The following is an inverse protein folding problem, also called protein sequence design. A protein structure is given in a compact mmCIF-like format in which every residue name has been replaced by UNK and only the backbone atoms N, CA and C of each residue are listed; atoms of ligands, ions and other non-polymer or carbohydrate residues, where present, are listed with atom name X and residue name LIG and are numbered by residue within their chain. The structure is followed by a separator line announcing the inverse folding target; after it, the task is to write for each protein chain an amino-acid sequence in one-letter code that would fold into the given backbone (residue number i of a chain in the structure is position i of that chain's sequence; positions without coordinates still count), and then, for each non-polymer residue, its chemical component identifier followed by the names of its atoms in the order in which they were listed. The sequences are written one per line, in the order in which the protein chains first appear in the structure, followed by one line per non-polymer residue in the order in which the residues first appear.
data_IF_173644622102
#
_entry.id   IF_173644622102
#
_cell.length_a   1.000
_cell.length_b   1.000
_cell.length_c   1.000
_cell.angle_alpha   90.00
_cell.angle_beta   90.00
_cell.angle_gamma   90.00
#
_symmetry.space_group_name_H-M   'P 1'
#
loop_
_entity.id
_entity.type
_entity.pdbx_description
1 polymer ?
#
# COMPACT_ATOMS: atom_id res chain seq x y z
N UNK A 1 7.89 27.00 49.09
CA UNK A 1 7.02 28.38 48.76
C UNK A 1 5.98 28.03 47.89
N UNK A 2 5.02 28.02 48.43
CA UNK A 2 3.59 27.87 47.41
C UNK A 2 2.95 29.05 47.12
N UNK A 3 3.12 28.68 45.70
CA UNK A 3 2.70 30.32 44.53
C UNK A 3 1.04 30.11 44.72
N UNK A 4 0.34 31.56 45.26
CA UNK A 4 -1.02 31.11 45.09
C UNK A 4 -1.38 31.33 43.94
N UNK A 5 -2.08 30.96 42.95
CA UNK A 5 -2.45 31.51 41.86
C UNK A 5 -3.35 32.52 42.21
N UNK A 6 -3.60 33.56 41.60
CA UNK A 6 -4.83 34.44 42.11
C UNK A 6 -5.53 34.08 40.77
N UNK A 7 -6.88 34.02 41.55
CA UNK A 7 -8.18 33.88 40.38
C UNK A 7 -8.65 35.05 40.72
N UNK A 8 -8.21 35.38 39.38
CA UNK A 8 -8.90 36.63 38.85
C UNK A 8 -10.34 36.00 38.70
N UNK A 9 -11.11 36.95 39.30
CA UNK A 9 -12.85 36.51 39.45
C UNK A 9 -13.36 37.32 38.20
N UNK A 10 -12.88 37.38 36.76
CA UNK A 10 -13.62 38.10 35.83
C UNK A 10 -14.74 37.82 35.45
N UNK A 11 -15.84 38.73 36.37
CA UNK A 11 -16.90 39.56 36.64
C UNK A 11 -17.37 39.99 34.74
N UNK A 12 -17.77 39.70 33.93
CA UNK A 12 -18.29 39.73 32.84
C UNK A 12 -18.90 41.51 33.09
N UNK A 13 -18.53 42.49 31.89
CA UNK A 13 -19.87 43.26 32.61
C UNK A 13 -20.84 43.22 32.04
N UNK A 14 -22.09 44.42 32.20
CA UNK A 14 -23.17 43.75 31.64
C UNK A 14 -23.27 44.11 30.03
N UNK A 15 -23.10 44.84 29.52
CA UNK A 15 -22.45 44.53 27.99
C UNK A 15 -22.03 43.15 27.43
N UNK A 16 -21.33 42.36 28.33
CA UNK A 16 -20.74 41.17 27.88
C UNK A 16 -21.88 39.82 28.07
N UNK A 17 -22.62 40.26 29.27
CA UNK A 17 -23.37 39.63 29.32
C UNK A 17 -24.88 39.50 28.25
N UNK A 18 -25.58 40.59 28.27
CA UNK A 18 -26.11 40.98 27.07
C UNK A 18 -25.68 39.94 25.96
N UNK A 19 -24.37 40.90 25.26
CA UNK A 19 -23.97 39.77 23.66
C UNK A 19 -23.74 38.45 24.06
N UNK A 20 -23.32 37.90 25.37
CA UNK A 20 -23.61 36.19 25.75
C UNK A 20 -24.99 36.05 25.80
N UNK A 21 -26.35 36.46 25.80
CA UNK A 21 -27.39 36.25 26.29
C UNK A 21 -27.96 36.29 24.80
N UNK A 22 -27.73 37.05 23.95
CA UNK A 22 -28.04 37.27 22.52
C UNK A 22 -27.53 36.17 21.94
N UNK A 23 -25.81 35.58 22.37
CA UNK A 23 -25.89 34.73 21.20
C UNK A 23 -26.16 33.15 22.11
N UNK A 24 -26.69 32.96 22.87
CA UNK A 24 -27.22 31.70 23.46
C UNK A 24 -28.60 32.09 22.95
N UNK A 25 -29.45 33.11 22.70
CA UNK A 25 -30.73 32.61 22.44
C UNK A 25 -30.86 32.52 20.30
N UNK A 26 -29.89 33.28 19.86
CA UNK A 26 -29.84 32.99 18.77
C UNK A 26 -29.29 31.13 18.10
N UNK A 27 -28.33 30.78 18.96
CA UNK A 27 -27.55 29.71 19.51
C UNK A 27 -29.01 28.48 19.63
N UNK A 28 -29.80 29.02 20.23
CA UNK A 28 -31.07 28.03 21.09
C UNK A 28 -32.23 28.12 19.69
N UNK A 29 -32.11 29.22 19.08
CA UNK A 29 -33.07 29.13 17.92
C UNK A 29 -32.39 27.94 16.72
N UNK A 30 -31.53 28.51 16.46
CA UNK A 30 -30.56 27.89 15.42
C UNK A 30 -30.98 26.12 15.89
N UNK A 31 -30.46 25.53 17.14
CA UNK A 31 -30.61 24.05 17.45
C UNK A 31 -32.03 23.55 17.60
N UNK A 32 -33.03 24.29 17.49
CA UNK A 32 -34.51 24.49 17.59
C UNK A 32 -34.58 24.06 16.27
N UNK A 33 -34.43 24.58 15.20
CA UNK A 33 -34.72 24.18 14.03
C UNK A 33 -34.07 23.14 13.43
N UNK A 34 -32.98 22.65 13.27
CA UNK A 34 -32.53 21.02 13.67
C UNK A 34 -33.42 20.17 13.81
N UNK A 35 -34.35 19.60 12.60
CA UNK A 35 -34.63 18.61 13.53
C UNK A 35 -33.58 17.57 13.35
N UNK A 36 -33.90 15.71 13.45
CA UNK A 36 -33.26 14.97 13.46
C UNK A 36 -33.18 14.60 11.90
N UNK A 37 -34.47 14.84 11.26
CA UNK A 37 -34.57 13.99 9.72
C UNK A 37 -33.44 14.82 9.06
N UNK A 38 -33.44 16.16 9.34
CA UNK A 38 -32.20 17.32 8.61
C UNK A 38 -30.85 16.57 8.65
N UNK A 39 -30.67 16.23 10.12
CA UNK A 39 -29.34 16.07 11.17
C UNK A 39 -29.32 14.87 9.92
N UNK A 40 -29.82 13.50 9.71
CA UNK A 40 -29.46 12.57 8.96
C UNK A 40 -29.58 12.72 7.69
N UNK A 41 -30.14 13.31 7.14
CA UNK A 41 -30.29 13.35 5.76
C UNK A 41 -29.10 14.19 4.79
N UNK A 42 -28.72 15.10 6.18
CA UNK A 42 -26.90 15.49 5.82
C UNK A 42 -26.11 14.82 5.94
N UNK A 43 -26.18 13.74 6.93
CA UNK A 43 -25.26 13.06 7.14
C UNK A 43 -24.78 11.98 5.79
N UNK A 44 -26.20 11.31 5.37
CA UNK A 44 -26.22 10.98 4.14
C UNK A 44 -25.99 11.16 3.05
N UNK A 45 -26.02 12.56 2.53
CA UNK A 45 -25.42 13.56 1.83
C UNK A 45 -23.94 13.43 1.95
N UNK A 46 -23.51 13.70 3.09
CA UNK A 46 -22.10 13.75 3.15
C UNK A 46 -21.20 12.31 2.99
N UNK A 47 -22.33 11.49 3.64
CA UNK A 47 -21.59 10.26 3.25
C UNK A 47 -21.76 9.39 1.86
N UNK A 48 -22.52 10.22 1.28
CA UNK A 48 -22.71 9.76 -0.56
C UNK A 48 -21.79 10.29 -1.07
N UNK A 49 -20.97 11.61 -0.59
CA UNK A 49 -20.24 12.82 -1.16
C UNK A 49 -19.03 12.17 -0.95
N UNK A 50 -18.70 11.50 0.37
CA UNK A 50 -17.43 11.15 0.51
C UNK A 50 -16.92 9.90 -0.48
N UNK A 51 -17.96 8.89 -0.34
CA UNK A 51 -17.73 7.53 -1.23
C UNK A 51 -17.64 7.59 -2.78
N UNK A 52 -18.06 9.23 -3.11
CA UNK A 52 -18.22 9.73 -4.31
C UNK A 52 -16.80 9.73 -5.28
N UNK A 53 -15.92 10.84 -4.18
CA UNK A 53 -14.79 11.28 -4.07
C UNK A 53 -13.88 9.98 -3.60
N UNK A 54 -13.95 9.24 -2.98
CA UNK A 54 -13.54 7.81 -2.64
C UNK A 54 -13.08 7.06 -4.36
N UNK A 55 -14.64 6.81 -4.56
CA UNK A 55 -14.61 5.95 -5.94
C UNK A 55 -14.11 6.82 -7.00
N UNK A 56 -14.10 8.04 -7.54
CA UNK A 56 -13.48 8.99 -8.38
C UNK A 56 -12.03 8.76 -8.40
N UNK A 57 -11.28 8.65 -6.78
CA UNK A 57 -9.84 8.88 -6.49
C UNK A 57 -9.32 7.25 -7.25
N UNK A 58 -10.09 6.31 -7.10
CA UNK A 58 -10.01 5.18 -6.83
C UNK A 58 -9.56 4.56 -8.20
N UNK A 59 -11.07 5.11 -9.04
CA UNK A 59 -11.53 4.14 -10.46
C UNK A 59 -11.14 5.60 -11.55
N UNK A 60 -11.56 6.72 -11.56
CA UNK A 60 -11.49 7.54 -12.45
C UNK A 60 -9.90 8.47 -12.42
N UNK A 61 -9.42 8.42 -11.67
CA UNK A 61 -7.83 9.52 -11.61
C UNK A 61 -7.04 8.53 -11.92
N UNK A 62 -6.27 8.78 -13.38
CA UNK A 62 -5.46 7.97 -13.54
C UNK A 62 -4.01 7.82 -12.64
N UNK A 63 -3.88 6.68 -12.15
CA UNK A 63 -2.59 6.07 -11.37
C UNK A 63 -2.11 5.14 -11.95
N UNK A 64 -0.65 5.32 -12.02
CA UNK A 64 0.44 3.84 -12.17
C UNK A 64 0.92 3.44 -10.98
N UNK A 65 1.03 2.21 -10.74
CA UNK A 65 1.02 1.27 -9.52
C UNK A 65 1.30 0.14 -9.96
N UNK A 66 2.55 -0.74 -10.46
CA UNK A 66 2.67 -1.47 -10.63
C UNK A 66 3.87 -2.20 -9.78
N UNK A 67 3.49 -3.53 -8.90
CA UNK A 67 4.43 -3.98 -8.69
C UNK A 67 4.68 -5.63 -8.54
N UNK A 68 6.19 -6.20 -8.32
CA UNK A 68 6.05 -7.42 -8.22
C UNK A 68 6.56 -8.21 -7.15
N UNK A 69 5.96 -9.01 -6.43
CA UNK A 69 5.63 -9.61 -5.65
C UNK A 69 6.62 -11.02 -5.41
N UNK A 70 8.04 -10.97 -4.82
CA UNK A 70 8.68 -12.25 -5.33
C UNK A 70 8.42 -13.01 -4.24
N UNK A 71 7.65 -14.57 -3.65
CA UNK A 71 8.09 -15.43 -3.21
C UNK A 71 9.65 -16.23 -2.59
N UNK A 72 10.37 -16.06 -2.21
CA UNK A 72 11.18 -17.44 -2.53
C UNK A 72 11.33 -18.57 -1.16
N UNK A 73 11.03 -19.77 -1.45
CA UNK A 73 11.02 -21.18 -0.58
C UNK A 73 12.49 -22.02 -0.83
N UNK A 74 13.38 -22.73 0.09
CA UNK A 74 14.18 -23.37 -0.01
C UNK A 74 13.94 -24.35 0.73
N UNK A 75 14.40 -25.80 0.10
CA UNK A 75 13.88 -27.32 1.06
C UNK A 75 15.01 -28.09 0.85
N UNK A 76 14.85 -29.08 0.58
CA UNK A 76 15.95 -30.20 0.73
C UNK A 76 16.10 -30.42 -0.99
N UNK A 77 15.50 -30.42 -1.62
CA UNK A 77 15.19 -30.48 -3.39
C UNK A 77 16.32 -29.51 -3.99
N UNK A 78 16.05 -28.43 -3.41
CA UNK A 78 16.61 -26.85 -4.13
C UNK A 78 15.95 -25.91 -3.31
N UNK A 79 15.52 -24.47 -4.44
CA UNK A 79 15.02 -23.95 -3.85
C UNK A 79 13.97 -23.12 -5.44
N UNK A 80 12.65 -22.65 -4.37
CA UNK A 80 11.67 -22.65 -5.37
C UNK A 80 11.47 -20.59 -5.74
N UNK A 81 11.52 -20.07 -6.73
CA UNK A 81 11.26 -18.35 -6.17
C UNK A 81 9.79 -18.37 -7.58
N UNK A 82 8.75 -17.74 -6.94
CA UNK A 82 7.58 -17.48 -7.56
C UNK A 82 7.51 -16.36 -7.69
N UNK A 83 6.97 -15.44 -8.72
CA UNK A 83 6.69 -14.22 -8.86
C UNK A 83 5.54 -13.94 -9.60
N UNK A 84 5.01 -12.68 -8.78
CA UNK A 84 3.45 -12.17 -9.00
C UNK A 84 3.25 -11.07 -9.08
N UNK A 85 2.83 -9.98 -10.84
CA UNK A 85 3.19 -8.95 -11.04
C UNK A 85 1.55 -8.55 -10.59
N UNK A 86 1.49 -7.45 -10.38
CA UNK A 86 0.50 -6.73 -9.79
C UNK A 86 0.60 -5.36 -10.20
N UNK A 87 -0.90 -5.45 -11.11
CA UNK A 87 -0.95 -3.88 -11.19
C UNK A 87 -2.32 -3.13 -10.47
N UNK A 88 -1.71 -2.57 -9.26
CA UNK A 88 -2.82 -1.46 -8.59
C UNK A 88 -3.37 -0.22 -9.52
N UNK A 89 -2.85 0.12 -10.30
CA UNK A 89 -2.97 1.01 -11.23
C UNK A 89 -4.59 0.98 -11.08
N UNK A 90 -5.16 2.42 -11.82
CA UNK A 90 -6.53 3.18 -12.10
C UNK A 90 -6.43 2.28 -13.38
N UNK A 91 -5.25 2.12 -14.19
CA UNK A 91 -5.68 2.10 -15.89
C UNK A 91 -4.74 0.70 -16.18
N UNK A 92 -4.95 -0.04 -17.60
CA UNK A 92 -4.50 -1.25 -18.06
C UNK A 92 -3.04 -0.41 -18.19
N UNK A 93 -1.89 -1.46 -18.19
CA UNK A 93 -0.44 -1.47 -18.69
C UNK A 93 -0.45 -2.76 -19.57
N UNK A 94 0.49 -2.33 -20.76
CA UNK A 94 0.62 -2.85 -22.23
C UNK A 94 1.93 -3.41 -21.92
N UNK A 95 2.60 -4.12 -22.64
CA UNK A 95 3.73 -5.10 -23.24
C UNK A 95 4.72 -5.06 -21.89
N UNK A 96 4.12 -5.59 -21.00
CA UNK A 96 4.61 -5.68 -19.23
C UNK A 96 5.24 -7.73 -19.51
N UNK A 97 6.29 -6.95 -19.48
CA UNK A 97 7.76 -8.09 -19.89
C UNK A 97 8.63 -8.41 -18.31
N UNK A 98 8.42 -9.57 -18.03
CA UNK A 98 9.60 -9.63 -16.74
C UNK A 98 10.50 -10.92 -16.57
N UNK A 99 11.72 -10.24 -16.63
CA UNK A 99 12.97 -10.51 -16.53
C UNK A 99 13.11 -11.18 -15.46
N UNK A 100 13.74 -12.38 -15.31
CA UNK A 100 14.09 -12.90 -13.58
C UNK A 100 15.13 -14.39 -13.47
N UNK A 101 16.16 -13.86 -12.81
CA UNK A 101 17.58 -14.76 -12.56
C UNK A 101 17.79 -15.11 -10.78
N UNK A 102 17.84 -16.38 -11.51
CA UNK A 102 18.97 -16.67 -10.15
C UNK A 102 20.25 -17.17 -10.73
N UNK A 103 21.12 -16.58 -9.59
CA UNK A 103 22.46 -16.64 -9.35
C UNK A 103 23.12 -16.59 -8.24
N UNK A 104 24.10 -17.51 -8.81
CA UNK A 104 25.41 -17.65 -7.45
C UNK A 104 25.95 -16.14 -7.38
N UNK A 105 26.55 -16.56 -6.14
CA UNK A 105 27.62 -15.39 -5.74
C UNK A 105 29.14 -15.19 -6.70
N UNK A 106 29.13 -16.20 -7.77
CA UNK A 106 30.48 -15.81 -8.30
C UNK A 106 29.69 -15.26 -10.04
N UNK A 107 28.00 -15.18 -10.09
CA UNK A 107 28.22 -14.65 -11.45
C UNK A 107 27.19 -15.58 -12.07
N UNK A 108 27.22 -16.80 -11.84
CA UNK A 108 26.80 -17.76 -12.91
C UNK A 108 25.45 -18.07 -12.95
N UNK A 109 24.25 -17.96 -13.75
CA UNK A 109 22.97 -17.46 -13.78
C UNK A 109 22.75 -19.31 -13.61
N UNK A 110 22.29 -19.59 -12.68
CA UNK A 110 21.74 -21.25 -12.40
C UNK A 110 20.58 -21.49 -13.26
N UNK A 111 19.22 -20.47 -12.88
CA UNK A 111 17.91 -20.54 -13.93
C UNK A 111 17.77 -19.03 -13.92
N UNK A 112 16.80 -19.37 -15.20
CA UNK A 112 16.39 -17.55 -15.66
C UNK A 112 14.71 -17.89 -15.84
N UNK A 113 14.40 -16.98 -15.88
CA UNK A 113 12.32 -17.05 -16.98
C UNK A 113 12.17 -15.56 -17.81
N UNK A 114 11.77 -15.87 -18.69
CA UNK A 114 10.96 -14.70 -19.31
C UNK A 114 10.14 -14.92 -19.52
N UNK A 115 8.98 -13.81 -19.04
CA UNK A 115 7.49 -13.62 -18.97
C UNK A 115 6.94 -12.77 -20.29
N UNK A 116 6.31 -12.66 -20.72
CA UNK A 116 5.45 -11.51 -22.14
C UNK A 116 6.29 -11.32 -23.50
N UNK A 117 5.65 -10.59 -24.11
CA UNK A 117 4.93 -9.20 -23.59
C UNK A 117 3.28 -9.74 -23.45
N UNK A 118 2.79 -9.13 -22.22
CA UNK A 118 1.38 -9.59 -21.80
C UNK A 118 0.80 -7.73 -21.29
N UNK A 119 -0.87 -7.53 -21.68
CA UNK A 119 -1.28 -6.46 -21.34
C UNK A 119 -1.71 -6.74 -19.69
N UNK A 120 -2.09 -6.41 -18.93
CA UNK A 120 -2.63 -6.13 -17.54
C UNK A 120 -3.67 -5.15 -16.95
N UNK A 121 -4.59 -5.78 -16.95
CA UNK A 121 -6.15 -5.02 -16.90
C UNK A 121 -5.44 -4.01 -15.20
N UNK A 122 -6.20 -3.23 -14.85
CA UNK A 122 -6.12 -2.28 -14.17
C UNK A 122 -6.64 -3.22 -12.64
N UNK A 123 -6.30 -3.06 -11.13
CA UNK A 123 -6.37 -4.13 -9.81
C UNK A 123 -6.54 -5.41 -10.48
N UNK A 124 -5.78 -5.82 -11.26
CA UNK A 124 -5.12 -7.15 -12.01
C UNK A 124 -3.98 -8.13 -11.25
N UNK A 125 -3.91 -9.05 -11.32
CA UNK A 125 -2.55 -9.45 -10.67
C UNK A 125 -2.39 -10.73 -11.75
N UNK A 126 -0.86 -11.10 -12.28
CA UNK A 126 -0.40 -12.50 -13.10
C UNK A 126 0.71 -13.23 -12.52
N UNK A 127 0.03 -13.70 -12.46
CA UNK A 127 0.86 -15.49 -11.68
C UNK A 127 1.00 -16.71 -12.72
N UNK A 128 2.15 -17.65 -12.62
CA UNK A 128 2.06 -18.63 -13.34
C UNK A 128 3.36 -19.34 -13.48
N UNK A 129 3.12 -20.32 -14.62
CA UNK A 129 4.47 -21.73 -14.24
C UNK A 129 5.84 -20.90 -15.35
N UNK A 130 5.16 -19.64 -16.26
CA UNK A 130 6.12 -18.99 -16.42
C UNK A 130 6.73 -17.91 -16.02
N UNK A 131 5.97 -17.14 -14.46
CA UNK A 131 6.87 -16.90 -13.71
C UNK A 131 7.22 -17.27 -11.85
N UNK A 132 7.68 -18.65 -12.79
CA UNK A 132 8.38 -19.67 -11.68
C UNK A 132 9.58 -19.62 -11.98
N UNK A 133 10.83 -20.08 -10.72
CA UNK A 133 11.83 -20.64 -10.97
C UNK A 133 12.45 -21.86 -10.06
N UNK A 134 12.55 -23.01 -10.54
CA UNK A 134 12.50 -24.13 -9.81
C UNK A 134 13.90 -24.52 -10.30
N UNK A 135 14.77 -24.36 -8.89
CA UNK A 135 16.48 -25.06 -9.18
C UNK A 135 16.72 -26.08 -8.14
N UNK A 136 17.28 -26.72 -8.43
CA UNK A 136 17.22 -28.55 -8.30
C UNK A 136 18.85 -28.71 -8.08
N UNK A 137 19.25 -29.26 -7.35
CA UNK A 137 21.04 -29.49 -6.90
C UNK A 137 21.73 -28.72 -6.46
N UNK A 138 21.18 -27.81 -6.38
CA UNK A 138 21.95 -26.50 -5.51
C UNK A 138 21.65 -26.63 -4.07
N UNK A 139 22.82 -25.83 -3.06
CA UNK A 139 23.09 -25.71 -1.73
C UNK A 139 22.00 -25.23 -1.01
N UNK A 140 21.49 -25.58 0.07
CA UNK A 140 20.21 -24.77 0.55
C UNK A 140 21.06 -24.11 1.41
N UNK A 141 22.51 -23.66 1.56
CA UNK A 141 23.19 -23.54 2.89
C UNK A 141 24.11 -22.62 2.15
N UNK A 142 24.45 -22.09 0.81
CA UNK A 142 24.93 -21.11 0.14
C UNK A 142 24.13 -20.05 -0.34
N UNK A 143 24.53 -18.67 -0.71
CA UNK A 143 24.12 -17.74 -0.40
C UNK A 143 23.64 -17.34 -2.03
N UNK A 144 22.67 -16.73 -2.55
CA UNK A 144 22.73 -17.04 -3.91
C UNK A 144 21.47 -15.19 -4.19
N UNK A 145 21.59 -14.84 -5.63
CA UNK A 145 20.95 -13.29 -5.88
C UNK A 145 19.28 -13.74 -6.76
N UNK A 146 18.40 -13.52 -6.25
CA UNK A 146 16.93 -13.54 -7.31
C UNK A 146 17.54 -11.86 -7.91
N UNK A 147 17.64 -11.63 -9.16
CA UNK A 147 17.07 -10.45 -10.37
C UNK A 147 16.02 -10.70 -10.97
N UNK A 148 15.19 -9.81 -10.61
CA UNK A 148 14.39 -9.26 -11.30
C UNK A 148 13.96 -8.08 -11.95
N UNK A 149 13.61 -8.16 -13.52
CA UNK A 149 13.75 -7.07 -13.87
C UNK A 149 12.09 -6.94 -14.72
N UNK A 150 11.21 -5.63 -14.28
CA UNK A 150 9.65 -5.37 -14.97
C UNK A 150 10.51 -4.37 -15.83
N UNK A 151 9.94 -4.48 -17.17
CA UNK A 151 9.61 -3.28 -17.96
C UNK A 151 7.97 -3.12 -18.63
N UNK A 152 7.49 -1.93 -18.71
CA UNK A 152 6.23 -2.07 -19.63
C UNK A 152 5.76 -0.82 -19.63
N UNK A 153 4.74 -0.79 -20.60
CA UNK A 153 4.40 0.54 -20.88
C UNK A 153 2.92 1.19 -20.06
N UNK A 154 3.41 2.14 -19.80
CA UNK A 154 2.37 2.84 -18.66
C UNK A 154 0.87 3.28 -19.35
N UNK A 155 -0.43 3.65 -18.98
CA UNK A 155 -1.16 4.28 -19.39
C UNK A 155 -0.81 5.46 -20.45
N UNK A 156 -0.12 6.48 -20.57
CA UNK A 156 0.38 7.07 -21.08
C UNK A 156 1.19 7.07 -22.35
N UNK A 157 1.65 5.15 -22.28
CA UNK A 157 2.75 4.88 -23.30
C UNK A 157 4.06 5.08 -22.98
N UNK A 158 4.36 5.96 -21.65
CA UNK A 158 5.86 5.85 -21.11
C UNK A 158 5.93 4.45 -21.40
N UNK A 159 7.26 4.16 -21.39
CA UNK A 159 8.05 3.14 -20.86
C UNK A 159 8.59 3.10 -19.43
N UNK A 160 8.14 2.22 -18.47
CA UNK A 160 8.88 2.42 -17.36
C UNK A 160 9.39 0.58 -16.85
N UNK A 161 10.44 0.80 -16.22
CA UNK A 161 11.61 0.05 -16.25
C UNK A 161 11.90 0.11 -14.38
N UNK A 162 11.80 -1.15 -13.55
CA UNK A 162 12.06 -1.37 -12.57
C UNK A 162 12.78 -2.50 -12.40
N UNK A 163 13.74 -2.86 -11.43
CA UNK A 163 14.55 -3.70 -11.53
C UNK A 163 14.88 -4.15 -9.96
N UNK A 164 14.73 -4.97 -9.33
CA UNK A 164 15.29 -5.73 -7.55
C UNK A 164 16.19 -6.71 -7.82
N UNK A 165 16.75 -6.55 -6.54
CA UNK A 165 17.90 -7.73 -6.55
C UNK A 165 17.65 -8.25 -5.16
N UNK A 166 17.59 -9.47 -4.47
CA UNK A 166 16.99 -10.19 -3.58
C UNK A 166 18.44 -10.81 -3.05
N UNK A 167 19.05 -11.27 -1.79
CA UNK A 167 20.09 -12.01 -1.55
C UNK A 167 19.27 -12.85 -0.63
N UNK A 168 19.55 -14.30 -0.57
CA UNK A 168 18.53 -15.66 -0.90
C UNK A 168 19.50 -16.92 -0.40
N UNK A 169 18.98 -17.80 0.36
CA UNK A 169 19.92 -18.76 0.61
C UNK A 169 20.86 -18.81 2.26
N UNK A 170 21.31 -19.53 2.20
CA UNK A 170 22.33 -19.32 3.77
C UNK A 170 20.84 -19.06 5.49
N UNK A 171 20.72 -20.10 5.67
CA UNK A 171 19.70 -19.69 7.05
C UNK A 171 18.25 -18.36 6.35
N UNK A 172 18.49 -18.21 5.14
CA UNK A 172 17.33 -17.45 5.30
C UNK A 172 15.87 -17.36 6.22
N UNK A 173 15.65 -18.72 6.35
CA UNK A 173 14.30 -18.89 7.35
C UNK A 173 14.80 -18.28 8.56
N UNK A 174 16.08 -18.70 9.02
CA UNK A 174 16.37 -18.54 10.23
C UNK A 174 16.36 -16.93 10.45
N UNK A 175 17.21 -16.27 9.73
CA UNK A 175 17.23 -15.17 9.70
C UNK A 175 15.84 -14.29 9.75
N UNK A 176 15.07 -14.63 9.31
CA UNK A 176 13.39 -14.01 9.13
C UNK A 176 13.19 -14.44 10.37
N UNK A 177 13.03 -15.67 11.24
CA UNK A 177 12.53 -15.97 12.35
C UNK A 177 13.41 -14.68 13.32
N UNK A 178 14.38 -14.97 13.73
CA UNK A 178 14.92 -13.54 14.20
C UNK A 178 14.45 -12.69 14.40
N UNK A 179 14.63 -12.05 12.98
CA UNK A 179 14.25 -10.84 13.06
C UNK A 179 12.63 -9.81 13.29
N UNK A 180 11.91 -11.06 12.87
CA UNK A 180 10.72 -10.63 13.32
C UNK A 180 10.23 -10.28 14.26
N UNK A 181 9.19 -9.04 14.42
CA UNK A 181 8.89 -8.63 15.56
C UNK A 181 8.34 -9.68 16.17
N UNK A 182 8.33 -9.78 17.99
CA UNK A 182 7.99 -10.27 19.00
C UNK A 182 6.28 -10.12 18.56
N UNK A 183 5.63 -10.00 18.99
CA UNK A 183 3.95 -9.70 19.23
C UNK A 183 3.73 -10.56 20.52
N UNK A 184 3.75 -10.02 21.73
CA UNK A 184 3.23 -10.06 22.62
C UNK A 184 1.99 -10.21 22.81
N UNK A 185 1.38 -11.03 22.79
CA UNK A 185 -0.18 -11.32 23.36
C UNK A 185 -0.80 -11.07 24.77
#
# INVERSE_FOLDING_TARGET
MRKKILKDDFEPTDEQQEIADKAFARAKEIVNEVTPARVVLASVFMAALMFSIFALGFWVIPRDAVDVEVVYKQGGPGHVVLLQVHNYGSRPITNVEVDASFTNLKGDVLNSTQFGPVSLLAHTSIAGDNLELVITGESIWDLYLIEVTLDYDNYDGAVTKQSWSILVGEYTFESHTLDAERQWL
#
